data_IF_628718443654
#
_entry.id   IF_628718443654
#
_cell.length_a   1.000
_cell.length_b   1.000
_cell.length_c   1.000
_cell.angle_alpha   90.00
_cell.angle_beta   90.00
_cell.angle_gamma   90.00
#
_symmetry.space_group_name_H-M   'P 1'
#
loop_
_entity.id
_entity.type
_entity.pdbx_description
1 polymer ?
#
# COMPACT_ATOMS: atom_id res chain seq x y z
N UNK A 1 16.09 -7.44 16.89
CA UNK A 1 15.42 -7.21 17.66
C UNK A 1 14.99 -5.52 17.69
N UNK A 2 15.72 -4.94 17.91
CA UNK A 2 15.68 -3.37 17.69
C UNK A 2 15.42 -2.83 16.65
N UNK A 3 15.32 -3.06 15.42
CA UNK A 3 15.10 -2.66 14.29
C UNK A 3 13.33 -2.69 13.76
N UNK A 4 13.04 -3.67 14.74
CA UNK A 4 11.15 -3.77 14.93
C UNK A 4 10.44 -2.35 15.66
N UNK A 5 11.13 -2.61 16.47
CA UNK A 5 10.77 -1.21 17.73
C UNK A 5 10.87 0.38 17.26
N UNK A 6 12.15 0.57 16.06
CA UNK A 6 11.91 1.66 15.27
C UNK A 6 11.25 1.79 13.71
N UNK A 7 10.27 0.24 13.86
CA UNK A 7 9.66 0.75 12.53
C UNK A 7 8.17 0.75 13.01
N UNK A 8 7.94 0.59 13.77
CA UNK A 8 6.22 0.67 14.89
C UNK A 8 6.74 2.20 15.35
N UNK A 9 7.34 2.65 15.39
CA UNK A 9 7.69 3.96 16.05
C UNK A 9 7.66 5.29 14.40
N UNK A 10 8.40 4.61 13.57
CA UNK A 10 8.18 5.27 12.48
C UNK A 10 6.42 5.17 11.90
N UNK A 11 5.88 3.93 11.75
CA UNK A 11 4.90 3.79 10.98
C UNK A 11 3.33 4.58 12.65
N UNK A 12 3.63 4.85 13.75
CA UNK A 12 3.06 5.70 14.67
C UNK A 12 3.71 7.00 14.40
N UNK A 13 5.02 7.39 13.72
CA UNK A 13 4.93 8.98 13.58
C UNK A 13 4.33 9.53 12.16
N UNK A 14 4.05 9.02 11.28
CA UNK A 14 3.26 8.81 9.80
C UNK A 14 1.56 9.13 10.49
N UNK A 15 0.81 8.06 11.49
CA UNK A 15 -0.40 8.64 11.85
C UNK A 15 -0.40 9.68 12.79
N UNK A 16 0.57 9.70 13.84
CA UNK A 16 0.72 11.02 14.43
C UNK A 16 0.67 12.26 13.92
N UNK A 17 1.69 12.36 12.57
CA UNK A 17 1.34 13.64 11.62
C UNK A 17 0.54 14.25 11.40
N UNK A 18 -0.39 13.48 10.84
CA UNK A 18 -1.54 12.92 10.73
C UNK A 18 -2.55 13.86 11.30
N UNK A 19 -2.34 12.70 12.90
CA UNK A 19 -3.37 13.39 14.08
C UNK A 19 -3.02 14.79 14.07
N UNK A 20 -2.01 14.89 14.65
CA UNK A 20 -1.60 16.73 14.73
C UNK A 20 -1.82 17.63 13.98
N UNK A 21 -1.73 17.12 12.30
CA UNK A 21 -2.25 18.74 11.42
C UNK A 21 -3.84 18.34 11.60
N UNK A 22 -4.59 16.95 11.68
CA UNK A 22 -5.97 17.13 11.86
C UNK A 22 -6.63 18.35 13.08
N UNK A 23 -5.60 18.05 14.44
CA UNK A 23 -6.00 18.99 15.45
C UNK A 23 -5.45 20.50 14.90
N UNK A 24 -4.44 20.75 14.11
CA UNK A 24 -4.21 21.58 13.76
C UNK A 24 -5.02 22.51 12.89
N UNK A 25 -6.13 21.89 11.99
CA UNK A 25 -6.93 22.40 11.13
C UNK A 25 -8.09 22.64 11.52
N UNK A 26 -8.39 22.24 12.50
CA UNK A 26 -9.82 22.73 13.22
C UNK A 26 -10.13 24.30 13.43
N UNK A 27 -9.25 24.97 12.85
CA UNK A 27 -9.30 26.94 12.29
C UNK A 27 -9.71 27.20 11.36
N UNK A 28 -10.23 26.30 10.44
CA UNK A 28 -10.66 26.83 9.34
C UNK A 28 -11.56 25.67 8.37
N UNK A 29 -12.95 25.82 9.08
CA UNK A 29 -13.81 24.81 8.56
C UNK A 29 -14.95 24.92 7.63
N UNK A 30 -14.24 25.89 6.53
CA UNK A 30 -15.09 26.42 5.56
C UNK A 30 -14.42 26.59 4.51
N UNK A 31 -12.95 25.85 4.17
CA UNK A 31 -12.83 25.81 2.72
C UNK A 31 -12.36 24.35 2.44
N UNK A 32 -13.18 24.35 1.07
CA UNK A 32 -12.36 23.31 0.12
C UNK A 32 -12.76 21.79 0.84
N UNK A 33 -14.00 21.22 0.56
CA UNK A 33 -14.90 20.24 0.24
C UNK A 33 -15.02 20.16 -0.99
N UNK A 34 -14.03 19.92 -2.27
CA UNK A 34 -14.17 19.34 -3.67
C UNK A 34 -14.18 18.26 -3.70
N UNK A 35 -15.01 17.88 -4.29
CA UNK A 35 -15.34 16.84 -5.33
C UNK A 35 -14.11 15.79 -5.90
N UNK A 36 -13.03 16.13 -5.61
CA UNK A 36 -11.67 15.78 -5.57
C UNK A 36 -10.68 14.80 -5.24
N UNK A 37 -10.91 14.63 -3.74
CA UNK A 37 -10.71 13.33 -3.12
C UNK A 37 -11.33 12.24 -2.77
N UNK A 38 -12.31 12.32 -3.74
CA UNK A 38 -13.10 10.71 -4.30
C UNK A 38 -12.74 9.65 -5.05
N UNK A 39 -11.91 9.80 -5.68
CA UNK A 39 -11.20 9.60 -6.45
C UNK A 39 -9.73 8.78 -6.49
N UNK A 40 -8.80 9.63 -5.22
CA UNK A 40 -7.64 9.16 -5.31
C UNK A 40 -7.12 7.24 -4.50
N UNK A 41 -8.31 7.47 -3.90
CA UNK A 41 -8.09 5.67 -3.25
C UNK A 41 -8.36 4.74 -4.36
N UNK A 42 -9.42 5.14 -5.07
CA UNK A 42 -9.93 4.05 -6.22
C UNK A 42 -7.98 3.72 -7.11
N UNK A 43 -7.55 5.50 -7.77
CA UNK A 43 -6.81 5.40 -8.36
C UNK A 43 -5.67 4.97 -7.69
N UNK A 44 -5.20 4.90 -6.46
CA UNK A 44 -4.16 4.21 -5.87
C UNK A 44 -4.07 3.05 -5.84
N UNK A 45 -5.24 2.08 -5.62
CA UNK A 45 -5.53 1.09 -5.90
C UNK A 45 -5.60 0.47 -7.04
N UNK A 46 -5.56 1.16 -8.54
CA UNK A 46 -5.02 0.90 -9.69
C UNK A 46 -3.52 0.76 -9.47
N UNK A 47 -2.79 1.86 -9.02
CA UNK A 47 -1.01 1.77 -9.12
C UNK A 47 -0.88 0.78 -8.30
N UNK A 48 -1.71 0.26 -7.41
CA UNK A 48 -0.98 -0.80 -6.45
C UNK A 48 -0.75 -2.19 -7.23
N UNK A 49 -2.49 -2.50 -7.74
CA UNK A 49 -2.33 -3.11 -8.82
C UNK A 49 -1.47 -3.92 -9.32
N UNK A 50 -0.83 -2.18 -10.34
CA UNK A 50 -0.36 -2.25 -11.65
C UNK A 50 1.58 -2.72 -10.88
N UNK A 51 1.97 -2.59 -9.83
CA UNK A 51 3.03 -2.99 -8.99
C UNK A 51 2.90 -4.48 -8.55
N UNK A 52 1.68 -4.93 -8.21
CA UNK A 52 1.75 -6.71 -8.12
C UNK A 52 1.77 -7.42 -9.67
N UNK A 53 1.14 -6.51 -10.98
CA UNK A 53 1.28 -7.15 -11.74
C UNK A 53 3.03 -7.11 -12.34
N UNK A 54 4.07 -5.97 -11.95
CA UNK A 54 5.16 -5.91 -12.18
C UNK A 54 5.70 -6.53 -11.32
N UNK A 55 5.61 -7.04 -9.93
CA UNK A 55 6.29 -8.36 -8.99
C UNK A 55 5.94 -9.34 -10.05
N UNK A 56 4.79 -10.05 -10.30
CA UNK A 56 4.74 -11.07 -11.02
C UNK A 56 5.09 -11.49 -12.24
N UNK A 57 5.26 -10.22 -12.84
CA UNK A 57 5.93 -10.54 -14.62
C UNK A 57 7.48 -10.72 -14.02
N UNK A 58 8.07 -9.49 -12.97
CA UNK A 58 9.64 -9.94 -12.47
C UNK A 58 9.72 -11.37 -12.35
N UNK A 59 9.01 -12.16 -11.58
CA UNK A 59 9.11 -13.46 -10.88
C UNK A 59 9.16 -13.91 -11.99
N UNK A 60 7.97 -13.91 -12.92
CA UNK A 60 7.63 -14.92 -14.25
C UNK A 60 9.43 -14.75 -15.32
N UNK A 61 9.72 -13.34 -15.82
CA UNK A 61 11.07 -13.24 -16.64
C UNK A 61 11.83 -13.42 -15.57
N UNK A 62 12.18 -13.60 -14.64
CA UNK A 62 13.59 -14.16 -13.89
C UNK A 62 14.36 -12.82 -13.35
N UNK A 63 14.09 -11.55 -13.07
CA UNK A 63 14.37 -10.39 -12.84
C UNK A 63 14.29 -10.31 -11.08
N UNK A 64 13.22 -11.01 -10.93
CA UNK A 64 13.26 -11.17 -9.02
C UNK A 64 13.27 -12.54 -8.48
N UNK A 65 14.83 -12.97 -8.04
CA UNK A 65 14.77 -14.23 -7.23
C UNK A 65 14.17 -14.65 -6.35
N UNK A 66 13.36 -15.90 -6.36
CA UNK A 66 12.77 -16.50 -4.79
C UNK A 66 13.79 -17.02 -4.14
N UNK A 67 13.54 -16.95 -2.89
CA UNK A 67 13.97 -17.86 -1.64
C UNK A 67 14.10 -19.81 -1.83
N UNK A 68 12.98 -19.71 -2.45
CA UNK A 68 12.95 -21.25 -3.00
C UNK A 68 12.23 -21.33 -4.38
N UNK A 69 12.94 -21.40 -5.15
CA UNK A 69 12.32 -21.89 -6.58
C UNK A 69 10.61 -22.60 -6.71
N UNK A 70 11.28 -23.72 -5.83
CA UNK A 70 9.75 -24.55 -5.96
C UNK A 70 8.28 -24.09 -5.13
N UNK A 71 8.81 -22.76 -4.81
CA UNK A 71 7.79 -21.79 -4.11
C UNK A 71 7.12 -20.83 -4.96
N UNK A 72 7.48 -20.93 -6.66
CA UNK A 72 7.11 -20.09 -7.58
C UNK A 72 5.69 -19.91 -7.46
N UNK A 73 4.97 -20.92 -7.67
CA UNK A 73 3.74 -21.18 -8.32
C UNK A 73 2.36 -20.34 -7.06
N UNK A 74 2.99 -21.12 -5.90
CA UNK A 74 2.44 -20.26 -4.30
C UNK A 74 2.29 -18.93 -4.16
N UNK A 75 4.20 -17.95 -4.85
CA UNK A 75 4.11 -16.87 -4.74
C UNK A 75 2.50 -15.96 -5.56
N UNK A 76 3.07 -16.63 -6.95
CA UNK A 76 2.30 -16.08 -8.36
C UNK A 76 1.09 -16.43 -7.64
N UNK A 77 0.69 -17.38 -7.65
CA UNK A 77 -0.98 -17.75 -6.60
C UNK A 77 -1.55 -16.40 -5.72
N UNK A 78 -0.40 -16.65 -4.62
CA UNK A 78 -1.06 -15.50 -3.43
C UNK A 78 -0.67 -13.81 -3.85
N UNK A 79 0.01 -13.35 -4.82
CA UNK A 79 0.00 -12.33 -5.63
C UNK A 79 -1.67 -12.22 -6.40
N UNK A 80 -1.93 -13.01 -6.64
CA UNK A 80 -3.30 -13.68 -7.45
C UNK A 80 -4.25 -13.10 -6.49
N UNK A 81 -4.29 -13.80 -5.63
CA UNK A 81 -5.27 -13.51 -4.20
C UNK A 81 -5.36 -12.29 -3.74
N UNK A 82 -4.30 -11.04 -3.64
CA UNK A 82 -3.87 -9.91 -3.07
C UNK A 82 -4.70 -8.88 -4.34
N UNK A 83 -4.73 -9.33 -5.67
CA UNK A 83 -5.08 -8.53 -6.95
C UNK A 83 -6.66 -8.56 -6.83
N UNK A 84 -7.32 -9.58 -6.19
CA UNK A 84 -8.56 -10.00 -6.32
C UNK A 84 -9.28 -9.40 -4.34
N UNK A 85 -8.09 -9.21 -3.52
CA UNK A 85 -8.46 -8.58 -2.57
C UNK A 85 -8.49 -7.28 -2.59
N UNK A 86 -7.78 -6.21 -3.18
CA UNK A 86 -7.67 -5.23 -3.62
C UNK A 86 -8.54 -4.57 -4.27
N UNK A 87 -9.15 -5.42 -5.77
CA UNK A 87 -10.33 -5.30 -5.94
C UNK A 87 -11.72 -5.09 -5.02
N UNK A 88 -11.60 -6.18 -3.76
CA UNK A 88 -13.11 -6.19 -3.21
C UNK A 88 -12.51 -4.69 -2.38
N UNK A 89 -11.46 -4.48 -1.75
CA UNK A 89 -11.29 -3.12 -0.97
C UNK A 89 -11.68 -2.43 -1.90
N UNK A 90 -11.61 -1.78 -3.31
CA UNK A 90 -11.32 -0.97 -4.27
C UNK A 90 -13.54 -1.08 -4.06
N UNK A 91 -13.98 -1.75 -4.97
CA UNK A 91 -15.66 -1.80 -5.07
C UNK A 91 -16.46 -1.34 -3.75
N UNK A 92 -16.00 -2.33 -2.11
CA UNK A 92 -16.66 -2.08 -1.28
C UNK A 92 -16.71 -0.77 -0.69
N UNK A 93 -15.43 0.22 -0.71
CA UNK A 93 -15.75 1.33 -0.47
C UNK A 93 -15.74 2.81 -1.02
N UNK A 94 -15.87 2.03 -2.27
CA UNK A 94 -16.32 3.31 -3.57
C UNK A 94 -17.76 4.01 -2.93
N UNK A 95 -18.67 3.18 -2.38
CA UNK A 95 -19.87 4.29 -1.87
C UNK A 95 -19.80 4.65 -0.87
N UNK A 96 -18.57 4.04 0.50
CA UNK A 96 -18.72 4.48 1.99
C UNK A 96 -17.67 5.93 2.25
N UNK A 97 -17.20 6.53 0.84
CA UNK A 97 -17.00 7.97 1.04
C UNK A 97 -16.04 7.86 2.30
N UNK A 98 -15.85 7.71 3.22
CA UNK A 98 -14.62 7.05 4.06
C UNK A 98 -13.41 6.99 4.21
N UNK A 99 -12.35 8.31 4.17
CA UNK A 99 -11.35 8.52 3.85
C UNK A 99 -10.17 7.39 5.09
N UNK A 100 -11.02 7.32 6.71
CA UNK A 100 -10.33 6.49 7.41
C UNK A 100 -10.76 5.01 7.32
N UNK A 101 -11.89 4.82 6.73
CA UNK A 101 -12.43 3.15 6.25
C UNK A 101 -10.80 3.10 4.61
N UNK A 102 -10.93 3.84 4.03
CA UNK A 102 -10.28 3.55 2.87
C UNK A 102 -8.60 3.37 3.55
N UNK A 103 -8.07 4.20 3.86
CA UNK A 103 -6.63 3.93 4.61
C UNK A 103 -6.42 2.96 5.98
N UNK A 104 -7.51 2.48 6.59
CA UNK A 104 -7.13 1.88 7.53
C UNK A 104 -6.92 0.25 6.41
N UNK A 105 -7.97 -0.01 5.90
CA UNK A 105 -7.98 -1.00 4.58
C UNK A 105 -6.59 -1.25 3.91
N UNK A 106 -6.27 -0.10 2.94
CA UNK A 106 -5.30 -0.40 2.03
C UNK A 106 -3.97 -0.22 3.15
N UNK A 107 -3.77 0.04 4.64
CA UNK A 107 -2.87 -0.20 5.24
C UNK A 107 -2.66 -1.58 5.91
N UNK A 108 -3.80 -2.17 5.90
CA UNK A 108 -3.38 -3.63 6.16
C UNK A 108 -2.95 -4.50 5.05
N UNK A 109 -3.53 -4.15 3.64
CA UNK A 109 -3.42 -4.79 2.77
C UNK A 109 -1.81 -4.28 2.07
N UNK A 110 -1.63 -3.49 2.49
CA UNK A 110 -0.01 -3.19 2.17
C UNK A 110 1.01 -4.04 2.80
N UNK A 111 0.52 -3.90 4.03
CA UNK A 111 0.90 -4.85 5.12
C UNK A 111 1.27 -6.52 4.39
N UNK A 112 0.46 -6.62 4.49
CA UNK A 112 0.40 -8.39 3.43
C UNK A 112 1.17 -8.33 2.32
N UNK A 113 1.22 -7.30 1.62
CA UNK A 113 1.98 -7.57 0.56
C UNK A 113 3.02 -7.73 0.80
N UNK A 114 3.56 -6.58 2.02
CA UNK A 114 5.26 -6.38 2.31
C UNK A 114 5.45 -7.87 3.08
N UNK A 115 4.67 -8.43 3.93
CA UNK A 115 5.18 -9.49 4.05
C UNK A 115 5.01 -10.57 3.50
N UNK A 116 4.48 -10.46 2.07
CA UNK A 116 4.30 -12.14 1.34
C UNK A 116 5.85 -11.47 0.07
N UNK A 117 6.22 -10.78 0.04
CA UNK A 117 7.50 -9.78 -0.47
C UNK A 117 8.72 -10.33 0.63
N UNK A 118 8.71 -10.12 1.87
CA UNK A 118 9.87 -10.83 2.71
C UNK A 118 9.65 -11.95 2.44
N UNK A 119 8.65 -12.86 2.65
CA UNK A 119 8.92 -14.06 3.10
C UNK A 119 9.07 -14.78 1.31
N UNK A 120 8.87 -14.49 0.25
CA UNK A 120 9.28 -15.25 -0.73
C UNK A 120 10.60 -14.47 -1.72
N UNK A 121 10.99 -14.14 -1.35
CA UNK A 121 11.75 -13.20 -2.25
C UNK A 121 13.54 -13.34 -1.45
N UNK A 122 14.47 -12.83 -2.64
CA UNK A 122 15.88 -13.15 -1.89
C UNK A 122 16.28 -11.35 -1.44
N UNK A 123 15.91 -10.77 -2.40
CA UNK A 123 16.13 -9.30 -1.82
C UNK A 123 14.84 -8.47 -1.44
N UNK A 124 14.50 -9.23 -0.69
CA UNK A 124 13.14 -8.52 -0.53
C UNK A 124 13.00 -7.20 0.24
N UNK A 125 13.74 -7.26 1.35
CA UNK A 125 13.60 -5.57 2.01
C UNK A 125 14.27 -4.05 1.36
N UNK A 126 15.21 -4.58 0.02
CA UNK A 126 15.72 -3.65 -0.65
C UNK A 126 14.10 -3.62 -2.06
N UNK A 127 13.33 -4.30 -1.96
CA UNK A 127 12.25 -4.29 -3.07
C UNK A 127 11.54 -3.80 -2.23
N UNK A 128 10.97 -4.53 -0.96
CA UNK A 128 9.65 -3.61 -0.03
C UNK A 128 10.22 -2.15 0.13
N UNK A 129 11.19 -1.76 0.60
CA UNK A 129 11.64 -0.52 0.24
C UNK A 129 11.23 0.42 -0.72
N UNK A 130 12.15 -0.29 -1.85
CA UNK A 130 11.70 0.39 -3.22
C UNK A 130 10.22 0.76 -3.54
N UNK A 131 9.38 -0.82 -3.48
CA UNK A 131 8.16 -0.27 -3.42
C UNK A 131 7.62 0.68 -2.40
N UNK A 132 7.83 0.83 -1.34
CA UNK A 132 7.19 1.60 -0.39
C UNK A 132 8.10 3.49 -0.24
N UNK A 133 8.50 3.39 -1.09
CA UNK A 133 8.98 4.74 -1.67
C UNK A 133 8.26 4.98 -3.34
N UNK A 134 8.20 4.41 -3.90
CA UNK A 134 7.35 4.49 -5.04
C UNK A 134 5.67 4.63 -4.88
N UNK A 135 5.29 3.77 -3.80
CA UNK A 135 3.74 4.12 -3.80
C UNK A 135 3.48 4.83 -2.83
N UNK A 136 4.41 5.92 -1.88
CA UNK A 136 4.28 6.95 -1.41
C UNK A 136 4.24 8.19 -2.15
N UNK A 137 5.14 7.72 -2.98
CA UNK A 137 5.42 8.93 -4.01
C UNK A 137 3.96 9.28 -4.55
N UNK A 138 3.54 8.36 -5.62
CA UNK A 138 2.47 7.97 -6.46
C UNK A 138 1.29 8.47 -5.26
N UNK A 139 1.16 8.13 -4.25
CA UNK A 139 -0.16 8.82 -3.28
C UNK A 139 -0.10 10.41 -2.96
N UNK A 140 1.17 10.83 -2.73
CA UNK A 140 1.79 12.32 -2.72
C UNK A 140 1.10 12.82 -4.53
N UNK A 141 1.59 12.61 -5.17
CA UNK A 141 0.93 13.04 -6.54
C UNK A 141 -0.42 12.80 -7.06
N UNK A 142 -1.52 12.01 -6.40
CA UNK A 142 -2.48 11.97 -6.70
C UNK A 142 -3.01 12.91 -5.89
N UNK A 143 -2.59 13.60 -4.68
CA UNK A 143 -3.77 14.24 -3.79
C UNK A 143 -2.96 15.58 -4.51
N UNK A 144 -2.47 16.13 -5.42
CA UNK A 144 -1.69 17.41 -6.03
C UNK A 144 -2.51 17.61 -6.97
#
# INVERSE_FOLDING_TARGET
MIGFYLLIAALSFLALYFAVKKLTLNIDENKLLEPIKADIYPRFCDIIDEEIRALKEGVESGEFELLEDEKKEEFLEALGDLSRELTFIQTMNLSKKNDSIWQSELFDFLKELENLILRYLKNAEILSDTLREKLMNAFESLKA
#
